data_IF_745738218741
#
_entry.id   IF_745738218741
#
_cell.length_a   1.000
_cell.length_b   1.000
_cell.length_c   1.000
_cell.angle_alpha   90.00
_cell.angle_beta   90.00
_cell.angle_gamma   90.00
#
_symmetry.space_group_name_H-M   'P 1'
#
loop_
_entity.id
_entity.type
_entity.pdbx_description
1 polymer ?
#
# COMPACT_ATOMS: atom_id res chain seq x y z
N UNK A 1 10.97 5.04 8.51
CA UNK A 1 11.26 4.04 10.20
C UNK A 1 12.50 3.02 9.46
N UNK A 2 13.28 3.62 10.74
CA UNK A 2 14.75 2.62 10.74
C UNK A 2 14.65 1.25 10.71
N UNK A 3 14.36 0.14 10.30
CA UNK A 3 13.87 -0.94 9.95
C UNK A 3 14.41 -1.58 11.42
N UNK A 4 13.34 -2.54 11.80
CA UNK A 4 13.60 -3.49 13.36
C UNK A 4 15.09 -4.55 12.89
N UNK A 5 15.20 -4.76 11.79
CA UNK A 5 16.49 -5.04 11.67
C UNK A 5 17.36 -4.36 11.88
N UNK A 6 17.33 -3.49 11.90
CA UNK A 6 18.92 -2.59 12.55
C UNK A 6 18.92 -2.89 14.10
N UNK A 7 18.57 -2.78 14.73
CA UNK A 7 18.32 -2.86 16.55
C UNK A 7 18.71 -4.79 16.23
N UNK A 8 18.49 -5.62 15.63
CA UNK A 8 18.91 -6.75 16.09
C UNK A 8 20.30 -7.59 16.52
N UNK A 9 21.17 -7.11 15.76
CA UNK A 9 22.45 -6.77 16.54
C UNK A 9 22.59 -6.51 17.98
N UNK A 10 21.99 -5.77 18.23
CA UNK A 10 22.13 -5.70 19.67
C UNK A 10 21.14 -5.99 20.50
N UNK A 11 20.04 -6.83 20.67
CA UNK A 11 19.31 -7.61 21.22
C UNK A 11 20.01 -8.81 21.36
N UNK A 12 20.50 -9.41 20.11
CA UNK A 12 21.40 -10.63 19.81
C UNK A 12 22.43 -10.35 21.02
N UNK A 13 23.83 -9.62 21.06
CA UNK A 13 24.66 -9.14 21.91
C UNK A 13 24.37 -9.46 23.42
N UNK A 14 23.12 -8.97 23.74
CA UNK A 14 22.57 -8.85 25.36
C UNK A 14 22.24 -10.34 25.23
N UNK A 15 22.02 -11.06 24.86
CA UNK A 15 20.80 -12.29 24.89
C UNK A 15 22.36 -13.39 25.38
N UNK A 16 24.09 -12.86 24.64
CA UNK A 16 25.08 -14.17 24.56
C UNK A 16 24.90 -15.12 26.02
N UNK A 17 25.09 -14.35 27.08
CA UNK A 17 25.18 -14.13 28.60
C UNK A 17 23.93 -15.18 28.74
N UNK A 18 22.59 -15.10 28.98
CA UNK A 18 21.71 -16.34 29.13
C UNK A 18 21.03 -17.29 27.93
N UNK A 19 21.30 -17.24 27.03
CA UNK A 19 20.93 -17.97 26.20
C UNK A 19 20.64 -19.61 25.87
N UNK A 20 21.62 -19.90 27.14
CA UNK A 20 21.82 -21.39 27.42
C UNK A 20 21.23 -21.71 28.11
N UNK A 21 20.32 -20.90 29.27
CA UNK A 21 19.35 -21.23 29.70
C UNK A 21 17.71 -20.87 29.70
N UNK A 22 17.69 -19.86 28.53
CA UNK A 22 16.64 -19.66 27.59
C UNK A 22 15.71 -20.41 27.15
N UNK A 23 14.25 -20.74 27.13
CA UNK A 23 13.30 -21.64 26.19
C UNK A 23 13.11 -20.55 24.74
N UNK A 24 13.45 -19.77 24.93
CA UNK A 24 12.47 -18.86 23.68
C UNK A 24 13.72 -19.10 22.96
N UNK A 25 13.98 -18.93 21.08
CA UNK A 25 14.52 -18.77 20.23
C UNK A 25 15.42 -17.72 20.36
N UNK A 26 16.67 -17.42 19.89
CA UNK A 26 17.45 -16.33 19.24
C UNK A 26 16.61 -15.65 18.47
N UNK A 27 16.58 -14.45 18.31
CA UNK A 27 16.51 -13.12 16.95
C UNK A 27 16.86 -13.84 15.76
N UNK A 28 16.62 -13.59 14.76
CA UNK A 28 16.95 -14.20 13.72
C UNK A 28 18.54 -13.53 12.96
N UNK A 29 19.11 -13.96 12.70
CA UNK A 29 20.63 -13.83 11.97
C UNK A 29 20.80 -12.07 10.85
N UNK A 30 21.76 -11.14 11.40
CA UNK A 30 21.05 -10.15 10.79
C UNK A 30 21.53 -10.68 8.73
N UNK A 31 20.66 -10.09 7.91
CA UNK A 31 20.59 -9.91 6.94
C UNK A 31 21.88 -9.90 6.25
N UNK A 32 22.26 -10.89 5.10
CA UNK A 32 23.45 -10.99 4.57
C UNK A 32 23.29 -9.43 3.55
N UNK A 33 24.63 -9.36 2.92
CA UNK A 33 24.99 -8.09 2.18
C UNK A 33 23.98 -8.35 0.48
N UNK A 34 24.06 -9.33 0.45
CA UNK A 34 23.32 -9.88 -0.49
C UNK A 34 21.63 -9.74 -0.79
N UNK A 35 21.07 -10.04 0.13
CA UNK A 35 19.83 -9.59 1.08
C UNK A 35 19.30 -7.72 1.04
N UNK A 36 20.43 -7.29 1.64
CA UNK A 36 20.41 -6.29 1.79
C UNK A 36 20.44 -5.20 0.66
N UNK A 37 21.08 -5.61 -0.50
CA UNK A 37 21.23 -5.38 -1.75
C UNK A 37 19.82 -5.24 -2.74
N UNK A 38 19.12 -6.34 -2.18
CA UNK A 38 18.02 -6.51 -3.01
C UNK A 38 16.80 -5.61 -2.49
N UNK A 39 17.27 -5.23 -1.08
CA UNK A 39 15.99 -4.73 -0.17
C UNK A 39 16.05 -2.96 -0.74
N UNK A 40 17.45 -2.58 -0.99
CA UNK A 40 17.45 -1.46 -1.43
C UNK A 40 17.21 -0.98 -2.80
N UNK A 41 16.60 -1.99 -3.68
CA UNK A 41 16.79 -1.58 -4.94
C UNK A 41 15.22 -0.56 -4.85
N UNK A 42 15.64 0.50 -5.74
CA UNK A 42 14.81 1.28 -6.05
C UNK A 42 14.04 0.88 -7.67
N UNK A 43 12.74 0.81 -7.88
CA UNK A 43 11.88 0.83 -9.06
C UNK A 43 11.10 2.25 -9.32
N UNK A 44 11.00 1.49 -10.65
CA UNK A 44 9.98 2.69 -10.81
C UNK A 44 8.49 2.23 -11.77
N UNK A 45 7.41 3.22 -11.36
CA UNK A 45 6.18 2.97 -11.47
C UNK A 45 5.60 3.98 -12.25
N UNK A 46 5.49 3.51 -13.24
CA UNK A 46 4.77 4.82 -14.27
C UNK A 46 3.19 4.29 -14.41
N UNK A 47 2.64 5.60 -13.93
CA UNK A 47 0.81 5.79 -14.41
C UNK A 47 0.68 6.52 -14.89
N UNK A 48 -0.08 5.85 -16.02
CA UNK A 48 -0.44 7.05 -17.67
C UNK A 48 0.52 8.42 -18.21
N UNK A 49 1.97 7.99 -17.76
CA UNK A 49 2.75 8.68 -18.36
C UNK A 49 3.71 9.65 -17.05
N UNK A 50 3.06 9.40 -15.44
CA UNK A 50 3.97 9.90 -14.43
C UNK A 50 4.33 8.78 -13.49
N UNK A 51 5.91 9.18 -13.98
CA UNK A 51 7.04 8.36 -13.07
C UNK A 51 6.69 8.27 -11.69
N UNK A 52 6.67 7.91 -10.89
CA UNK A 52 6.65 7.31 -9.50
C UNK A 52 7.97 6.29 -9.08
N UNK A 53 8.48 7.11 -7.83
CA UNK A 53 9.71 5.97 -7.61
C UNK A 53 9.26 5.45 -6.11
N UNK A 54 9.67 4.36 -5.82
CA UNK A 54 10.24 4.15 -4.64
C UNK A 54 11.07 3.30 -4.34
N UNK A 55 11.01 2.54 -2.89
CA UNK A 55 11.96 1.11 -2.71
C UNK A 55 11.28 -0.21 -2.32
N UNK A 56 11.83 -1.31 -3.63
CA UNK A 56 11.39 -2.43 -3.18
C UNK A 56 10.38 -3.30 -1.67
N UNK A 57 11.42 -2.78 -0.81
CA UNK A 57 10.74 -2.95 0.68
C UNK A 57 9.75 -2.34 0.90
N UNK A 58 8.97 -0.78 0.21
CA UNK A 58 8.42 -0.33 0.72
C UNK A 58 6.94 -0.67 0.35
N UNK A 59 6.97 -1.44 -1.05
CA UNK A 59 5.40 -2.34 -1.35
C UNK A 59 5.79 -3.90 -0.48
N UNK A 60 6.54 -4.22 -0.19
CA UNK A 60 6.50 -5.76 0.33
C UNK A 60 6.11 -5.67 1.60
N UNK A 61 5.98 -4.27 2.22
CA UNK A 61 5.27 -3.97 3.47
C UNK A 61 3.91 -4.78 3.68
N UNK A 62 3.29 -4.66 2.57
CA UNK A 62 1.58 -5.73 2.28
C UNK A 62 1.51 -6.49 0.80
N UNK A 63 1.78 -7.85 1.20
CA UNK A 63 2.56 -8.52 0.17
C UNK A 63 0.78 -9.02 -0.52
N UNK A 64 -0.26 -8.73 0.32
CA UNK A 64 -1.21 -8.83 -0.16
C UNK A 64 -2.34 -8.27 -1.03
N UNK A 65 -1.35 -7.17 -1.56
CA UNK A 65 -1.92 -5.64 -2.24
C UNK A 65 -1.38 -6.40 -3.73
N UNK A 66 -1.90 -5.69 -5.18
CA UNK A 66 -1.38 -5.93 -6.37
C UNK A 66 0.19 -5.24 -6.12
N UNK A 67 0.64 -4.41 -5.39
CA UNK A 67 2.04 -3.62 -5.71
C UNK A 67 3.15 -4.81 -4.93
N UNK A 68 2.72 -4.99 -3.69
CA UNK A 68 3.58 -5.78 -2.83
C UNK A 68 3.40 -7.56 -3.02
N UNK A 69 2.38 -7.83 -3.95
CA UNK A 69 2.63 -9.24 -4.47
C UNK A 69 3.47 -9.45 -6.00
N UNK A 70 3.12 -11.01 -6.12
CA UNK A 70 3.87 -11.17 -7.45
C UNK A 70 2.91 -10.49 -8.75
N UNK A 71 1.65 -9.90 -8.48
CA UNK A 71 0.62 -9.58 -9.39
C UNK A 71 1.07 -8.76 -10.32
N UNK A 72 2.57 -7.15 -9.57
CA UNK A 72 2.86 -6.26 -10.19
C UNK A 72 3.18 -6.55 -11.41
N UNK A 73 4.26 -7.99 -11.48
CA UNK A 73 4.85 -8.50 -12.60
C UNK A 73 4.37 -8.78 -13.83
N UNK A 74 3.10 -8.89 -13.92
CA UNK A 74 2.09 -8.41 -15.08
C UNK A 74 2.23 -7.45 -15.86
N UNK A 75 2.55 -5.87 -15.11
CA UNK A 75 2.68 -4.78 -15.35
C UNK A 75 4.04 -4.42 -15.42
N UNK A 76 4.76 -5.31 -15.55
CA UNK A 76 6.65 -4.58 -15.92
C UNK A 76 7.06 -4.88 -17.40
N UNK A 77 7.39 -3.99 -18.14
CA UNK A 77 7.76 -3.95 -19.22
C UNK A 77 9.54 -3.75 -19.32
N UNK A 78 10.02 -4.77 -19.85
CA UNK A 78 11.41 -5.27 -20.21
C UNK A 78 12.09 -4.54 -20.83
N UNK A 79 11.45 -3.32 -21.52
CA UNK A 79 12.06 -2.16 -22.65
C UNK A 79 12.62 -1.53 -21.97
N UNK A 80 11.36 -0.78 -21.59
CA UNK A 80 11.72 0.31 -20.33
C UNK A 80 11.68 0.32 -18.76
N UNK A 81 12.22 -0.90 -18.67
CA UNK A 81 12.55 -1.19 -17.40
C UNK A 81 11.46 -0.57 -16.34
N UNK A 82 10.03 -0.46 -16.68
CA UNK A 82 9.44 0.17 -15.39
C UNK A 82 7.99 -0.71 -15.22
N UNK A 83 7.34 -0.48 -14.16
CA UNK A 83 6.33 -0.96 -14.17
C UNK A 83 5.13 0.00 -14.36
N UNK A 84 3.98 -0.33 -15.55
CA UNK A 84 3.15 0.64 -16.29
C UNK A 84 1.79 0.11 -15.86
N UNK A 85 1.05 1.22 -15.54
CA UNK A 85 -0.20 1.35 -15.00
C UNK A 85 -1.15 2.68 -15.99
N UNK A 86 -2.22 1.66 -16.70
CA UNK A 86 -3.03 3.00 -17.32
C UNK A 86 -4.40 3.37 -16.32
N UNK A 87 -3.64 4.20 -15.74
CA UNK A 87 -4.62 3.97 -14.36
C UNK A 87 -4.79 5.33 -13.86
N UNK A 88 -5.29 5.83 -13.34
CA UNK A 88 -5.43 7.71 -12.27
C UNK A 88 -4.11 7.88 -11.56
N UNK A 89 -2.98 8.99 -12.41
CA UNK A 89 -1.60 9.19 -11.40
C UNK A 89 -2.28 9.96 -10.23
N UNK A 90 -3.41 10.47 -9.86
CA UNK A 90 -3.24 11.65 -8.92
C UNK A 90 -4.12 10.75 -7.72
N UNK A 91 -4.66 9.75 -7.87
CA UNK A 91 -5.62 9.22 -6.69
C UNK A 91 -4.18 8.31 -6.37
N UNK A 92 -2.99 7.62 -7.59
CA UNK A 92 -1.96 6.31 -6.85
C UNK A 92 -1.10 7.03 -6.00
N UNK A 93 -1.20 8.11 -5.98
CA UNK A 93 -0.19 9.16 -5.32
C UNK A 93 -0.44 8.95 -3.80
N UNK A 94 -1.87 8.96 -3.56
CA UNK A 94 -2.50 8.27 -1.90
C UNK A 94 -2.15 6.89 -1.42
N UNK A 95 -2.13 5.71 -2.86
CA UNK A 95 -2.14 4.36 -3.14
C UNK A 95 -0.65 4.19 -2.73
N UNK A 96 0.35 5.24 -3.16
CA UNK A 96 1.76 5.00 -2.83
C UNK A 96 2.33 5.27 -1.64
N UNK A 97 1.46 6.52 -0.73
CA UNK A 97 1.79 6.94 0.16
C UNK A 97 1.48 5.81 1.78
N UNK A 98 0.17 5.16 1.53
CA UNK A 98 -0.32 4.21 2.12
C UNK A 98 0.99 3.01 2.39
N UNK A 99 1.79 2.32 1.41
CA UNK A 99 2.82 1.63 1.63
C UNK A 99 4.03 2.44 2.24
N UNK A 100 4.04 3.98 2.05
CA UNK A 100 5.11 4.50 2.93
C UNK A 100 4.70 4.41 4.36
N UNK A 101 3.84 5.22 4.59
CA UNK A 101 3.21 5.66 6.04
C UNK A 101 2.37 4.76 7.08
N UNK A 102 2.12 3.76 6.21
CA UNK A 102 0.97 2.84 6.67
C UNK A 102 -0.51 3.57 7.34
N UNK A 103 -0.66 4.09 6.57
CA UNK A 103 -2.10 5.10 6.47
C UNK A 103 -2.65 5.28 5.26
N UNK A 104 -3.49 5.19 4.83
CA UNK A 104 -4.48 5.38 3.76
C UNK A 104 -5.28 6.51 4.31
N UNK A 105 -4.94 7.73 3.16
CA UNK A 105 -5.69 9.01 3.30
C UNK A 105 -6.73 8.80 2.29
N UNK A 106 -8.08 9.34 2.75
CA UNK A 106 -8.95 9.75 1.66
C UNK A 106 -8.86 11.35 0.76
N UNK A 107 -8.66 11.53 -0.35
CA UNK A 107 -8.87 12.84 -0.86
C UNK A 107 -9.56 13.73 -0.87
N UNK A 108 -10.28 14.70 -0.48
CA UNK A 108 -11.82 14.91 -0.30
C UNK A 108 -12.41 15.95 -1.46
N UNK A 109 -11.20 16.39 -2.49
CA UNK A 109 -11.82 16.51 -3.64
C UNK A 109 -11.66 15.76 -4.74
N UNK A 110 -11.28 14.27 -4.34
CA UNK A 110 -11.74 13.71 -5.63
C UNK A 110 -12.87 12.89 -5.50
N UNK A 111 -13.53 12.15 -6.51
CA UNK A 111 -14.56 11.19 -6.47
C UNK A 111 -14.76 10.24 -6.05
N UNK A 112 -15.76 10.06 -4.63
CA UNK A 112 -15.56 9.03 -4.32
C UNK A 112 -15.60 7.77 -4.91
N UNK A 113 -16.52 7.33 -6.24
CA UNK A 113 -16.26 6.67 -7.21
C UNK A 113 -14.55 5.59 -7.66
N UNK A 114 -14.41 6.95 -8.22
CA UNK A 114 -13.04 6.68 -8.80
C UNK A 114 -11.85 6.05 -7.72
N UNK A 115 -12.25 6.91 -6.42
CA UNK A 115 -11.61 6.03 -5.46
C UNK A 115 -11.31 4.89 -5.41
N UNK A 116 -12.80 4.73 -5.11
CA UNK A 116 -12.96 3.15 -4.67
C UNK A 116 -12.66 2.40 -5.47
N UNK A 117 -12.72 3.04 -7.18
CA UNK A 117 -12.18 2.13 -7.94
C UNK A 117 -10.96 1.90 -8.11
N UNK A 118 -9.89 2.46 -7.74
CA UNK A 118 -8.47 2.87 -7.82
C UNK A 118 -8.01 1.82 -6.36
N UNK A 119 -8.85 2.20 -5.37
CA UNK A 119 -8.27 0.94 -4.53
C UNK A 119 -8.65 -0.48 -4.51
N UNK A 120 -9.92 -0.89 -5.26
CA UNK A 120 -10.31 -2.15 -5.77
C UNK A 120 -8.96 -2.74 -6.68
N UNK A 121 -8.67 -2.20 -7.56
CA UNK A 121 -7.58 -1.84 -8.37
C UNK A 121 -6.28 -2.87 -7.85
N UNK A 122 -6.04 -1.93 -6.76
CA UNK A 122 -5.11 -2.06 -6.02
C UNK A 122 -4.56 -3.15 -5.30
N UNK A 123 -5.81 -3.68 -5.07
CA UNK A 123 -6.13 -4.53 -3.47
C UNK A 123 -6.11 -3.98 -1.97
N UNK A 124 -6.68 -2.74 -2.31
CA UNK A 124 -6.46 -2.16 -0.86
C UNK A 124 -8.16 -1.55 -0.49
N UNK A 125 -8.40 -2.71 0.81
CA UNK A 125 -9.66 -2.50 1.29
C UNK A 125 -10.17 -1.01 2.29
N UNK A 126 -11.15 -0.27 1.96
CA UNK A 126 -11.10 1.17 2.61
C UNK A 126 -11.16 1.06 3.68
N UNK A 127 -11.31 -0.05 4.30
CA UNK A 127 -11.18 -0.27 5.89
C UNK A 127 -9.90 0.29 6.37
N UNK A 128 -8.89 0.29 5.80
CA UNK A 128 -7.59 0.76 5.87
C UNK A 128 -7.33 2.35 5.85
N UNK A 129 -8.64 2.95 5.60
CA UNK A 129 -8.64 4.20 5.71
C UNK A 129 -8.75 4.78 7.56
N UNK A 130 -7.37 5.68 7.66
CA UNK A 130 -6.96 6.01 9.11
C UNK A 130 -8.09 6.58 9.46
N UNK A 131 -8.04 6.72 10.61
CA UNK A 131 -9.41 7.87 11.38
C UNK A 131 -8.98 9.10 10.97
N UNK A 132 -7.95 9.96 10.92
CA UNK A 132 -7.94 11.49 10.17
C UNK A 132 -8.77 11.85 9.03
N UNK A 133 -9.10 10.32 8.30
CA UNK A 133 -10.21 10.53 6.84
C UNK A 133 -10.94 9.86 7.01
N UNK A 134 -11.16 8.96 8.05
CA UNK A 134 -12.49 7.66 7.46
C UNK A 134 -13.95 8.52 7.77
N UNK A 135 -14.04 9.25 8.94
CA UNK A 135 -15.36 9.92 8.83
C UNK A 135 -15.71 10.54 7.88
N UNK A 136 -14.86 11.71 7.21
CA UNK A 136 -15.05 12.33 5.84
C UNK A 136 -15.58 10.91 4.90
N UNK A 137 -14.43 10.27 4.22
CA UNK A 137 -14.96 8.89 3.77
C UNK A 137 -16.42 8.23 3.39
N UNK A 138 -16.33 8.12 5.21
CA UNK A 138 -18.12 7.36 5.50
C UNK A 138 -19.16 8.34 5.30
N UNK A 139 -19.01 9.37 5.40
CA UNK A 139 -20.18 10.71 5.11
C UNK A 139 -20.07 10.85 3.47
N UNK A 140 -19.10 10.84 3.08
CA UNK A 140 -19.19 10.76 1.19
C UNK A 140 -19.62 9.63 0.87
N UNK A 141 -19.70 8.52 1.64
CA UNK A 141 -20.40 7.15 0.70
C UNK A 141 -22.05 6.83 1.49
N UNK A 142 -22.15 7.74 2.49
CA UNK A 142 -23.48 7.50 2.85
C UNK A 142 -24.00 8.53 1.75
N UNK A 143 -23.48 9.67 1.33
CA UNK A 143 -24.32 10.68 0.62
C UNK A 143 -24.03 10.20 -0.85
N UNK A 144 -23.53 9.70 -1.45
CA UNK A 144 -23.24 8.84 -2.64
C UNK A 144 -24.62 8.08 -2.51
N UNK A 145 -24.49 7.31 -1.66
CA UNK A 145 -25.84 6.15 -1.36
C UNK A 145 -26.95 6.38 -1.60
N UNK A 146 -27.63 7.47 -0.91
CA UNK A 146 -28.54 8.18 -0.58
C UNK A 146 -29.10 8.58 -2.06
N UNK A 147 -27.89 9.38 -2.46
CA UNK A 147 -27.93 9.99 -4.28
C UNK A 147 -28.69 8.99 -5.33
N UNK A 148 -28.04 7.68 -5.19
CA UNK A 148 -28.35 6.35 -6.07
C UNK A 148 -30.06 5.90 -5.58
N UNK A 149 -30.09 5.96 -4.48
CA UNK A 149 -31.49 5.48 -4.01
C UNK A 149 -32.75 6.25 -4.67
N UNK A 150 -32.23 7.96 -4.39
CA UNK A 150 -32.90 8.77 -4.98
C UNK A 150 -33.44 8.42 -6.22
N UNK A 151 -32.05 8.15 -7.40
CA UNK A 151 -32.28 8.85 -8.93
C UNK A 151 -32.63 6.98 -9.05
N UNK A 152 -32.96 6.17 -8.42
CA UNK A 152 -33.78 4.25 -8.84
C UNK A 152 -35.01 4.68 -8.07
N UNK A 153 -35.69 5.48 -7.50
CA UNK A 153 -36.82 5.96 -7.12
C UNK A 153 -37.51 6.53 -7.56
N UNK A 154 -37.27 7.28 -8.68
CA UNK A 154 -37.48 8.41 -9.52
C UNK A 154 -37.39 8.20 -11.11
N UNK A 155 -36.77 7.05 -11.08
CA UNK A 155 -36.82 5.85 -12.33
C UNK A 155 -38.41 4.89 -12.12
N UNK A 156 -38.40 4.60 -11.14
CA UNK A 156 -39.50 3.57 -10.91
C UNK A 156 -41.45 3.88 -11.20
N UNK A 157 -40.97 5.56 -10.66
CA UNK A 157 -42.03 6.83 -10.63
C UNK A 157 -42.59 7.47 -11.45
N UNK A 158 -41.43 6.85 -13.39
CA UNK A 158 -41.71 7.18 -14.46
C UNK A 158 -41.82 6.52 -15.31
N UNK A 159 -42.08 5.12 -15.09
CA UNK A 159 -42.02 3.72 -15.64
C UNK A 159 -43.92 3.06 -14.99
#
# INVERSE_FOLDING_TARGET
>A
MASVAAWLPFARAAAIGWVPIANNPLPAPPITKEQRKKEDEKFVINVSGRRFETWRNTVEKYPDTLLGSNEREFFYDEESKEYFFDRDPDIFRHILNYYRTGKLHYPKHECLLSYDDELAFFGIIPDVIGDCCYEDYRDRKRENAERLMDDRMSEVDNQ
#
